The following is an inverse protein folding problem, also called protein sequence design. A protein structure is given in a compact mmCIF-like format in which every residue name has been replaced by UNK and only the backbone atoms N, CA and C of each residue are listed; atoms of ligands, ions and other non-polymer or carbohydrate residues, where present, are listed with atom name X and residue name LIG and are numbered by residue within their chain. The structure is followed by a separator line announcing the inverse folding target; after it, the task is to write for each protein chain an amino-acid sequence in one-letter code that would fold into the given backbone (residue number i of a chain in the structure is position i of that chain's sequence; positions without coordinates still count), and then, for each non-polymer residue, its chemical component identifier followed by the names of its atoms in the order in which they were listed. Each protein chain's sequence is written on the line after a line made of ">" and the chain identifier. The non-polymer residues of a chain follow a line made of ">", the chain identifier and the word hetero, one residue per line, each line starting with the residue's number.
data_IF_209308959893
#
_entry.id   IF_209308959893
#
_cell.length_a   1.000
_cell.length_b   1.000
_cell.length_c   1.000
_cell.angle_alpha   90.00
_cell.angle_beta   90.00
_cell.angle_gamma   90.00
#
_symmetry.space_group_name_H-M   'P 1'
#
loop_
_entity.id
_entity.type
_entity.pdbx_description
1 polymer ?
#
# COMPACT_ATOMS: atom_id res chain seq x y z
N UNK A 1 -3.26 31.46 -1.10
CA UNK A 1 -4.15 30.33 -0.71
C UNK A 1 -4.23 30.26 0.29
N UNK A 2 -5.12 29.88 0.91
CA UNK A 2 -5.36 29.06 2.61
C UNK A 2 -4.38 28.15 2.98
N UNK A 3 -3.30 28.90 3.71
CA UNK A 3 -2.75 27.40 4.27
C UNK A 3 -2.90 25.94 5.11
N UNK A 4 -2.58 24.70 4.94
CA UNK A 4 -3.36 23.69 5.63
C UNK A 4 -3.08 23.90 7.07
N UNK A 5 -2.44 24.78 7.48
CA UNK A 5 -2.17 25.23 9.10
C UNK A 5 -2.93 26.10 9.40
N UNK A 6 -3.67 27.18 8.98
CA UNK A 6 -4.93 28.09 9.09
C UNK A 6 -5.94 27.37 10.04
N UNK A 7 -6.00 25.67 9.76
CA UNK A 7 -6.97 25.22 10.21
C UNK A 7 -6.64 24.37 11.47
N UNK A 8 -6.55 25.26 12.81
CA UNK A 8 -6.43 24.88 14.07
C UNK A 8 -7.80 25.22 14.94
N UNK A 9 -8.15 24.39 16.00
CA UNK A 9 -9.29 24.28 16.47
C UNK A 9 -9.58 25.55 17.91
N UNK A 10 -9.26 26.50 16.92
CA UNK A 10 -9.65 28.08 17.50
C UNK A 10 -9.52 29.26 17.27
N UNK A 11 -9.84 28.81 15.57
CA UNK A 11 -9.97 30.47 14.82
C UNK A 11 -11.05 30.33 14.63
N UNK A 12 -12.07 31.39 14.20
CA UNK A 12 -13.48 32.06 14.35
C UNK A 12 -13.76 31.56 13.36
N UNK A 13 -13.25 31.23 12.63
CA UNK A 13 -13.42 30.46 11.36
C UNK A 13 -13.75 29.15 11.00
N UNK A 14 -13.53 28.16 11.99
CA UNK A 14 -13.66 27.01 12.64
C UNK A 14 -15.30 26.83 12.70
N UNK A 15 -15.96 27.73 12.80
CA UNK A 15 -17.61 27.46 12.91
C UNK A 15 -18.49 26.96 11.61
N UNK A 16 -17.72 27.27 10.34
CA UNK A 16 -18.27 26.93 9.07
C UNK A 16 -17.64 25.88 8.81
N UNK A 17 -16.67 25.26 9.22
CA UNK A 17 -15.99 24.12 8.84
C UNK A 17 -17.15 23.03 9.25
N UNK A 18 -17.99 22.95 10.76
CA UNK A 18 -18.75 21.88 10.38
C UNK A 18 -19.67 21.70 10.00
N UNK A 19 -20.82 23.37 9.40
CA UNK A 19 -21.63 23.65 8.67
C UNK A 19 -21.63 23.18 6.63
N UNK A 20 -19.96 23.17 6.18
CA UNK A 20 -19.08 22.82 5.02
C UNK A 20 -19.85 21.54 5.01
N UNK A 21 -19.17 20.34 6.80
CA UNK A 21 -18.99 19.39 6.33
C UNK A 21 -20.52 18.42 6.40
N UNK A 22 -21.37 19.45 6.96
CA UNK A 22 -22.85 19.04 7.52
C UNK A 22 -23.54 19.02 6.14
N UNK A 23 -23.48 20.04 4.85
CA UNK A 23 -24.01 20.32 3.57
C UNK A 23 -23.42 19.23 2.66
N UNK A 24 -21.85 19.07 3.22
CA UNK A 24 -21.21 18.16 2.57
C UNK A 24 -20.92 16.17 2.98
N UNK A 25 -22.60 16.18 3.83
CA UNK A 25 -22.56 15.10 4.24
C UNK A 25 -21.92 13.91 4.74
N UNK A 26 -20.70 15.06 5.20
CA UNK A 26 -19.61 14.46 6.12
C UNK A 26 -19.87 13.89 7.66
N UNK A 27 -20.58 14.73 8.53
CA UNK A 27 -20.35 14.28 10.00
C UNK A 27 -22.09 13.42 10.14
N UNK A 28 -22.44 13.04 8.90
CA UNK A 28 -24.09 11.88 8.28
C UNK A 28 -23.57 11.01 8.96
N UNK A 29 -22.11 10.34 9.32
CA UNK A 29 -21.75 9.10 9.68
C UNK A 29 -21.17 8.59 10.82
N UNK A 30 -21.84 9.35 12.07
CA UNK A 30 -21.55 8.09 13.03
C UNK A 30 -22.00 6.50 12.82
N UNK A 31 -21.66 6.36 11.66
CA UNK A 31 -21.49 4.73 10.95
C UNK A 31 -20.20 4.91 11.75
N UNK A 32 -20.23 4.28 12.71
CA UNK A 32 -19.13 3.08 13.41
C UNK A 32 -19.25 2.52 12.07
N UNK A 33 -18.01 2.70 11.34
CA UNK A 33 -17.57 1.93 10.17
C UNK A 33 -17.78 0.78 10.69
N UNK A 34 -18.59 -0.63 10.59
CA UNK A 34 -18.27 -1.62 10.26
C UNK A 34 -17.01 -2.21 10.10
N UNK A 35 -15.95 -2.45 11.14
CA UNK A 35 -14.87 -2.51 11.05
C UNK A 35 -14.91 -3.51 10.44
N UNK A 36 -14.31 -4.04 9.35
CA UNK A 36 -14.66 -5.54 8.85
C UNK A 36 -13.67 -6.31 9.71
N UNK A 37 -14.53 -6.80 10.26
CA UNK A 37 -13.55 -8.15 10.64
C UNK A 37 -12.25 -8.90 10.02
N UNK A 38 -11.11 -7.79 10.28
CA UNK A 38 -9.68 -8.76 9.93
C UNK A 38 -9.95 -10.00 10.05
N UNK A 39 -9.74 -11.01 9.19
CA UNK A 39 -9.43 -12.50 9.39
C UNK A 39 -8.06 -12.17 10.38
N UNK A 40 -8.05 -13.35 11.45
CA UNK A 40 -6.96 -13.56 12.37
C UNK A 40 -5.63 -14.15 11.42
N UNK A 41 -5.57 -14.80 10.47
CA UNK A 41 -4.55 -15.26 9.41
C UNK A 41 -5.70 -15.45 8.31
N UNK A 42 -4.14 -15.12 7.19
CA UNK A 42 -4.47 -14.76 5.84
C UNK A 42 -3.15 -15.59 5.28
N UNK A 43 -3.45 -16.83 4.94
CA UNK A 43 -1.95 -17.19 3.66
C UNK A 43 -2.05 -16.52 2.50
N UNK A 44 -0.61 -15.83 2.11
CA UNK A 44 -0.43 -15.55 0.88
C UNK A 44 0.46 -16.53 0.05
N UNK A 45 1.00 -17.36 0.57
CA UNK A 45 1.93 -17.95 -0.03
C UNK A 45 1.91 -18.58 -1.90
N UNK A 46 0.70 -18.96 -1.50
CA UNK A 46 -0.12 -18.90 -3.26
C UNK A 46 0.34 -18.60 -3.84
N UNK A 47 0.50 -16.89 -3.91
CA UNK A 47 1.15 -15.98 -4.89
C UNK A 47 2.50 -15.84 -4.54
N UNK A 48 3.35 -16.18 -3.72
CA UNK A 48 4.34 -16.05 -3.65
C UNK A 48 5.50 -16.37 -4.34
N UNK A 49 6.61 -16.06 -5.20
CA UNK A 49 7.63 -16.71 -6.07
C UNK A 49 8.11 -17.69 -4.82
N UNK A 50 9.24 -18.39 -5.76
CA UNK A 50 9.79 -19.24 -4.81
C UNK A 50 11.44 -18.23 -4.09
N UNK A 51 11.91 -18.79 -2.62
CA UNK A 51 12.40 -18.12 -1.89
C UNK A 51 14.18 -18.13 -2.78
N UNK A 52 14.59 -16.13 -2.94
CA UNK A 52 15.47 -16.03 -3.47
C UNK A 52 16.97 -15.79 -2.45
N UNK A 53 17.91 -15.97 -3.12
CA UNK A 53 19.54 -15.43 -2.25
C UNK A 53 19.87 -14.27 -2.86
N UNK A 54 19.81 -13.29 -2.13
CA UNK A 54 20.74 -11.99 -2.71
C UNK A 54 22.16 -12.16 -2.67
N UNK A 55 22.19 -12.88 -2.15
CA UNK A 55 24.04 -12.93 -1.98
C UNK A 55 24.54 -11.73 -1.14
N UNK A 56 25.83 -11.50 -1.09
CA UNK A 56 26.80 -10.50 -0.67
C UNK A 56 26.67 -9.04 -1.65
N UNK A 57 25.40 -9.01 -2.66
CA UNK A 57 25.25 -7.68 -3.15
C UNK A 57 24.37 -6.58 -2.90
N UNK A 58 23.82 -6.52 -1.44
CA UNK A 58 23.78 -5.42 -0.89
C UNK A 58 22.16 -5.05 -1.76
N UNK A 59 21.56 -6.00 -2.39
CA UNK A 59 20.17 -5.99 -3.27
C UNK A 59 18.74 -6.20 -2.63
N UNK A 60 19.02 -5.86 -1.58
CA UNK A 60 17.87 -6.24 -0.67
C UNK A 60 16.24 -5.62 -1.15
N UNK A 61 16.52 -4.30 -1.47
CA UNK A 61 15.08 -3.45 -1.91
C UNK A 61 14.94 -3.81 -3.10
N UNK A 62 15.94 -4.71 -4.08
CA UNK A 62 15.68 -4.78 -5.19
C UNK A 62 15.14 -6.13 -5.31
N UNK A 63 15.37 -7.03 -4.38
CA UNK A 63 14.21 -8.30 -4.38
C UNK A 63 13.10 -7.98 -3.63
N UNK A 64 13.16 -7.07 -2.70
CA UNK A 64 11.47 -6.87 -2.13
C UNK A 64 11.07 -6.04 -3.45
N UNK A 65 11.35 -5.08 -4.08
CA UNK A 65 10.27 -4.77 -5.19
C UNK A 65 9.95 -5.58 -5.82
N UNK A 66 10.88 -6.39 -6.58
CA UNK A 66 10.05 -7.55 -7.71
C UNK A 66 9.28 -9.17 -6.71
N UNK A 67 9.58 -9.11 -5.34
CA UNK A 67 8.54 -9.89 -4.65
C UNK A 67 7.45 -9.35 -4.58
N UNK A 68 7.14 -8.19 -4.72
CA UNK A 68 6.02 -7.27 -4.66
C UNK A 68 5.40 -7.48 -6.31
N UNK A 69 5.97 -7.10 -7.50
CA UNK A 69 5.98 -7.60 -8.68
C UNK A 69 5.57 -9.05 -9.22
N UNK A 70 6.13 -9.69 -8.80
CA UNK A 70 6.11 -11.27 -8.93
C UNK A 70 4.05 -11.29 -8.31
N UNK A 71 4.06 -11.33 -6.85
CA UNK A 71 3.18 -11.86 -6.42
C UNK A 71 1.90 -10.98 -6.85
N UNK A 72 2.04 -9.75 -7.11
CA UNK A 72 0.71 -9.13 -8.17
C UNK A 72 0.21 -9.60 -9.18
N UNK A 73 1.20 -10.04 -10.14
CA UNK A 73 1.21 -10.88 -11.54
C UNK A 73 0.53 -12.28 -11.24
N UNK A 74 1.35 -12.96 -10.13
CA UNK A 74 0.63 -14.31 -10.43
C UNK A 74 -0.47 -14.53 -9.01
N UNK A 75 -1.23 -13.24 -8.33
CA UNK A 75 -2.79 -13.48 -7.83
C UNK A 75 -3.35 -12.80 -9.36
N UNK A 76 -3.47 -11.63 -10.26
CA UNK A 76 -3.95 -11.30 -11.56
C UNK A 76 -4.54 -12.35 -12.36
N UNK A 77 -2.93 -13.09 -12.55
CA UNK A 77 -2.88 -13.41 -14.28
C UNK A 77 -2.59 -14.92 -14.03
N UNK A 78 -2.19 -15.51 -13.15
CA UNK A 78 -2.36 -17.04 -12.53
C UNK A 78 -0.82 -17.46 -13.27
N UNK A 79 -0.01 -16.35 -13.88
CA UNK A 79 0.95 -16.39 -14.37
C UNK A 79 2.45 -15.89 -13.85
N UNK A 80 3.20 -17.07 -13.57
CA UNK A 80 4.12 -16.52 -12.80
C UNK A 80 5.06 -16.40 -14.11
N UNK A 81 5.73 -15.14 -14.38
CA UNK A 81 6.35 -14.85 -14.75
C UNK A 81 8.09 -14.72 -14.26
N UNK A 82 9.32 -15.28 -14.71
CA UNK A 82 10.82 -15.63 -14.21
C UNK A 82 11.33 -14.10 -15.22
N UNK A 83 11.02 -12.84 -14.98
CA UNK A 83 11.30 -11.74 -15.17
C UNK A 83 12.96 -11.41 -15.51
N UNK A 84 13.14 -11.98 -17.03
CA UNK A 84 14.44 -11.93 -17.10
C UNK A 84 14.53 -10.67 -17.30
N UNK A 85 13.93 -9.56 -17.33
CA UNK A 85 14.20 -8.15 -17.42
C UNK A 85 14.97 -7.61 -15.53
N UNK A 86 14.41 -7.91 -14.79
CA UNK A 86 14.96 -7.76 -13.56
C UNK A 86 16.67 -9.05 -13.42
N UNK A 87 16.66 -9.62 -14.35
CA UNK A 87 18.33 -9.67 -14.20
C UNK A 87 19.61 -8.95 -14.05
N UNK A 88 19.13 -7.83 -14.54
CA UNK A 88 20.28 -5.80 -14.17
C UNK A 88 20.22 -5.94 -12.87
N UNK A 89 18.97 -6.20 -11.81
CA UNK A 89 19.16 -6.43 -10.46
C UNK A 89 19.54 -7.68 -9.69
N UNK A 90 19.73 -8.65 -10.66
CA UNK A 90 19.81 -9.86 -10.49
C UNK A 90 21.05 -10.66 -10.83
N UNK A 91 21.90 -9.99 -11.82
CA UNK A 91 23.27 -10.85 -11.70
C UNK A 91 24.45 -10.04 -11.80
N UNK A 92 25.50 -10.25 -11.62
CA UNK A 92 26.44 -11.52 -12.59
C UNK A 92 27.35 -11.81 -11.91
N UNK A 93 27.33 -13.50 -12.37
CA UNK A 93 28.69 -14.35 -11.77
C UNK A 93 29.63 -14.22 -10.86
N UNK A 94 29.82 -15.05 -10.29
CA UNK A 94 29.87 -16.49 -10.20
C UNK A 94 29.37 -17.65 -9.34
#
# INVERSE_FOLDING_TARGET
>A
MPDLRDYTEGTIEDTKIPEMAEKLGLLSSKKKSKVPELPTLVDLRSWCSPIENQMDLGSCTAHASVGVIEYFQSRAFGKYMTDQGFLFTRRQET
#
